data_IF_849936316047
#
_entry.id   IF_849936316047
#
_cell.length_a   1.000
_cell.length_b   1.000
_cell.length_c   1.000
_cell.angle_alpha   90.00
_cell.angle_beta   90.00
_cell.angle_gamma   90.00
#
_symmetry.space_group_name_H-M   'P 1'
#
loop_
_entity.id
_entity.type
_entity.pdbx_description
1 polymer ?
#
# COMPACT_ATOMS: atom_id res chain seq x y z
N UNK A 1 2.25 -15.48 -15.67
CA UNK A 1 3.00 -16.89 -15.58
C UNK A 1 2.43 -17.66 -16.70
N UNK A 2 3.09 -18.89 -16.60
CA UNK A 2 2.97 -19.57 -17.56
C UNK A 2 2.00 -20.63 -17.44
N UNK A 3 0.97 -21.06 -17.96
CA UNK A 3 -0.55 -21.66 -18.30
C UNK A 3 -0.21 -22.93 -17.27
N UNK A 4 -1.35 -23.04 -16.36
CA UNK A 4 -0.98 -24.57 -16.10
C UNK A 4 -1.44 -25.84 -16.99
N UNK A 5 -2.29 -25.49 -17.70
CA UNK A 5 -3.80 -25.96 -18.56
C UNK A 5 -3.04 -25.38 -20.20
N UNK A 6 -2.97 -25.86 -21.26
CA UNK A 6 -3.33 -25.32 -22.57
C UNK A 6 -4.27 -24.57 -22.49
N UNK A 7 -3.84 -22.85 -22.80
CA UNK A 7 -4.99 -22.06 -22.61
C UNK A 7 -5.19 -22.02 -24.32
N UNK A 8 -6.82 -21.61 -24.30
CA UNK A 8 -7.36 -21.26 -26.03
C UNK A 8 -6.94 -20.16 -26.49
N UNK A 9 -6.83 -19.18 -25.30
CA UNK A 9 -6.62 -17.48 -26.43
C UNK A 9 -4.82 -17.73 -26.63
N UNK A 10 -4.29 -18.47 -25.64
CA UNK A 10 -2.45 -18.53 -26.18
C UNK A 10 -2.32 -19.55 -27.23
N UNK A 11 -3.33 -20.24 -27.44
CA UNK A 11 -3.19 -21.39 -28.59
C UNK A 11 -4.59 -21.88 -29.08
N UNK A 12 -5.28 -20.39 -30.28
CA UNK A 12 -6.22 -20.81 -30.99
C UNK A 12 -6.27 -21.90 -31.71
N UNK A 13 -6.60 -22.93 -32.06
CA UNK A 13 -7.32 -23.96 -33.29
C UNK A 13 -6.95 -23.49 -34.26
N UNK A 14 -6.67 -23.99 -34.86
CA UNK A 14 -6.38 -23.63 -36.46
C UNK A 14 -7.60 -23.44 -36.76
N UNK A 15 -8.39 -22.32 -37.42
CA UNK A 15 -9.41 -22.53 -38.26
C UNK A 15 -9.16 -22.16 -39.71
N UNK A 16 -9.41 -22.66 -40.55
CA UNK A 16 -8.47 -23.40 -41.96
C UNK A 16 -8.17 -22.44 -43.17
N UNK A 17 -8.24 -20.76 -42.96
CA UNK A 17 -8.22 -20.27 -43.37
C UNK A 17 -6.94 -19.02 -43.25
N UNK A 18 -6.47 -18.77 -41.85
CA UNK A 18 -5.55 -17.59 -41.38
C UNK A 18 -3.91 -17.97 -41.53
N UNK A 19 -3.23 -17.50 -42.37
CA UNK A 19 -1.19 -17.68 -42.06
C UNK A 19 -1.19 -17.75 -40.43
N UNK A 20 -0.41 -18.66 -40.05
CA UNK A 20 0.14 -18.85 -39.00
C UNK A 20 0.90 -17.46 -37.91
N UNK A 21 0.61 -16.55 -37.94
CA UNK A 21 1.45 -15.33 -36.78
C UNK A 21 0.84 -16.32 -35.57
N UNK A 22 1.16 -17.73 -35.45
CA UNK A 22 1.25 -18.07 -33.81
C UNK A 22 2.56 -17.85 -33.06
N UNK A 23 2.16 -16.84 -31.65
CA UNK A 23 3.26 -16.78 -30.84
C UNK A 23 2.87 -15.73 -29.87
N UNK A 24 1.35 -15.73 -29.54
CA UNK A 24 1.07 -14.35 -28.45
C UNK A 24 0.60 -15.28 -27.55
N UNK A 25 1.10 -15.12 -26.36
CA UNK A 25 0.80 -15.13 -25.16
C UNK A 25 -0.35 -14.47 -24.73
N UNK A 26 -1.72 -15.24 -24.22
CA UNK A 26 -2.63 -13.66 -23.77
C UNK A 26 -1.86 -12.94 -22.72
N UNK A 27 -2.95 -11.69 -22.26
CA UNK A 27 -2.40 -11.09 -21.32
C UNK A 27 -2.95 -12.03 -19.78
N UNK A 28 -3.46 -12.64 -19.46
CA UNK A 28 -3.31 -13.54 -18.51
C UNK A 28 -2.52 -13.88 -18.09
N UNK A 29 -1.24 -14.71 -19.17
CA UNK A 29 -0.29 -15.61 -19.17
C UNK A 29 0.75 -14.91 -19.51
N UNK A 30 0.92 -14.16 -20.37
CA UNK A 30 1.94 -13.07 -20.40
C UNK A 30 1.44 -11.95 -20.75
N UNK A 31 2.24 -10.90 -19.64
CA UNK A 31 2.79 -9.37 -19.53
C UNK A 31 3.82 -9.57 -18.46
N UNK A 32 4.71 -7.98 -18.19
CA UNK A 32 5.56 -7.76 -17.45
C UNK A 32 5.64 -6.23 -16.95
N UNK A 33 5.46 -6.00 -15.64
CA UNK A 33 5.33 -4.49 -14.90
C UNK A 33 6.84 -4.24 -14.71
N UNK A 34 7.02 -3.62 -15.13
CA UNK A 34 8.69 -2.65 -14.60
C UNK A 34 8.68 -1.43 -14.29
N UNK A 35 9.10 -0.92 -13.22
CA UNK A 35 8.92 -0.07 -12.22
C UNK A 35 10.55 0.18 -11.90
N UNK A 36 10.89 1.96 -11.47
CA UNK A 36 11.96 1.58 -11.49
C UNK A 36 12.09 3.29 -10.00
N UNK A 37 12.49 3.32 -9.31
CA UNK A 37 12.40 4.60 -8.33
C UNK A 37 14.00 4.38 -7.51
N UNK A 38 14.11 6.39 -6.68
CA UNK A 38 15.38 6.21 -6.19
C UNK A 38 14.47 6.38 -4.55
N UNK A 39 15.84 6.04 -3.95
CA UNK A 39 15.83 6.18 -1.94
C UNK A 39 16.21 6.85 -1.34
N UNK A 40 16.45 7.38 -0.45
CA UNK A 40 17.20 8.34 0.23
C UNK A 40 17.80 7.74 1.45
N UNK A 41 18.69 8.41 1.96
CA UNK A 41 18.97 7.59 3.37
C UNK A 41 17.67 8.01 4.54
N UNK A 42 17.32 7.77 5.87
CA UNK A 42 17.97 6.17 6.03
C UNK A 42 17.05 5.58 4.96
N UNK A 43 18.25 4.59 4.13
CA UNK A 43 17.37 3.70 3.14
C UNK A 43 16.55 2.87 4.16
N UNK A 44 15.03 2.78 3.00
CA UNK A 44 13.70 1.94 3.45
C UNK A 44 14.18 0.66 3.71
N UNK A 45 13.53 -0.01 4.84
CA UNK A 45 13.79 -1.21 4.98
C UNK A 45 13.20 -2.42 3.65
N UNK A 46 13.42 -3.81 3.46
CA UNK A 46 13.17 -4.29 2.27
C UNK A 46 12.08 -5.46 3.91
N UNK A 47 11.08 -5.49 3.00
CA UNK A 47 9.63 -5.91 4.40
C UNK A 47 9.07 -7.06 3.63
N UNK A 48 9.54 -7.91 2.21
CA UNK A 48 8.80 -8.43 1.25
C UNK A 48 7.57 -9.57 1.98
N UNK A 49 7.48 -9.82 3.16
CA UNK A 49 6.58 -10.63 3.86
C UNK A 49 5.16 -9.70 3.92
N UNK A 50 5.26 -8.45 4.82
CA UNK A 50 4.66 -7.02 4.21
C UNK A 50 4.27 -6.63 3.29
N UNK A 51 5.08 -6.33 2.62
CA UNK A 51 5.05 -5.55 1.21
C UNK A 51 4.37 -6.16 0.01
N UNK A 52 4.07 -7.38 -0.03
CA UNK A 52 3.20 -9.13 -0.62
C UNK A 52 2.45 -9.72 0.21
N UNK A 53 1.98 -9.00 1.10
CA UNK A 53 0.78 -9.46 2.69
C UNK A 53 -0.56 -9.26 1.35
N UNK A 54 -0.79 -8.57 0.67
CA UNK A 54 -2.35 -8.43 0.15
C UNK A 54 -2.13 -9.06 -1.61
N UNK A 55 -2.67 -10.31 -1.71
CA UNK A 55 -2.66 -10.45 -3.05
C UNK A 55 -2.87 -9.72 -4.07
N UNK A 56 -2.00 -9.61 -5.25
CA UNK A 56 -2.04 -8.62 -6.49
C UNK A 56 -1.93 -7.18 -5.95
N UNK A 57 -1.43 -6.90 -4.64
CA UNK A 57 -0.65 -5.36 -4.30
C UNK A 57 0.40 -5.86 -3.94
N UNK A 58 0.99 -4.08 -4.02
CA UNK A 58 2.85 -4.54 -3.41
C UNK A 58 2.48 -3.07 -3.01
N UNK A 59 3.55 -3.26 -1.95
CA UNK A 59 3.76 -1.69 -1.42
C UNK A 59 5.12 -1.28 -1.10
N UNK A 60 5.40 -0.06 -1.86
CA UNK A 60 6.40 0.48 -2.15
C UNK A 60 6.61 1.40 -1.49
N UNK A 61 7.89 1.21 -1.02
CA UNK A 61 8.72 2.52 0.21
C UNK A 61 9.29 3.22 -0.91
N UNK A 62 9.41 4.72 -0.69
CA UNK A 62 9.91 5.50 -2.17
C UNK A 62 10.88 6.72 -1.35
N UNK A 63 10.88 6.34 -0.05
CA UNK A 63 11.11 7.32 1.34
C UNK A 63 10.48 8.59 1.46
N UNK A 64 9.83 8.99 0.61
CA UNK A 64 8.97 9.58 0.78
C UNK A 64 7.28 9.69 0.60
N UNK A 65 6.87 8.74 0.12
CA UNK A 65 5.82 8.35 0.33
C UNK A 65 5.79 6.70 0.46
N UNK A 66 4.27 6.04 0.83
CA UNK A 66 4.02 4.41 0.74
C UNK A 66 2.83 4.84 -0.53
N UNK A 67 3.40 3.58 -2.01
CA UNK A 67 2.47 3.59 -2.64
C UNK A 67 2.07 1.98 -2.71
N UNK A 68 0.84 2.00 -2.60
CA UNK A 68 0.08 0.68 -2.83
C UNK A 68 -0.19 0.50 -4.29
N UNK A 69 0.36 -0.52 -4.93
CA UNK A 69 -0.05 -1.06 -6.28
C UNK A 69 -0.44 -1.52 -6.64
N UNK A 70 -1.89 -2.05 -7.00
CA UNK A 70 -3.11 -3.43 -7.41
C UNK A 70 -2.74 -3.76 -9.27
N UNK A 71 -2.44 -4.84 -9.18
CA UNK A 71 -2.53 -4.86 -10.48
C UNK A 71 -3.47 -6.44 -10.76
N UNK A 72 -4.38 -5.53 -11.67
CA UNK A 72 -5.55 -6.63 -12.22
C UNK A 72 -5.36 -6.88 -13.41
N UNK A 73 -6.26 -8.57 -14.04
CA UNK A 73 -6.65 -8.65 -15.41
C UNK A 73 -8.02 -8.60 -15.41
N UNK A 74 -8.33 -7.48 -16.45
CA UNK A 74 -10.09 -7.16 -16.30
C UNK A 74 -10.21 -7.92 -17.64
N UNK A 75 -11.03 -8.57 -17.64
CA UNK A 75 -11.78 -9.53 -18.96
C UNK A 75 -12.38 -8.90 -19.93
N UNK A 76 -13.01 -7.78 -20.20
CA UNK A 76 -13.35 -6.94 -21.22
C UNK A 76 -15.01 -7.15 -21.22
N UNK A 77 -15.64 -7.68 -20.22
CA UNK A 77 -17.33 -7.42 -19.89
C UNK A 77 -17.32 -6.66 -19.29
N UNK A 78 -18.72 -5.59 -20.12
CA UNK A 78 -18.96 -4.51 -19.37
C UNK A 78 -19.33 -4.76 -17.97
N UNK A 79 -19.08 -3.77 -17.11
CA UNK A 79 -19.35 -3.95 -15.61
C UNK A 79 -18.83 -4.86 -14.82
N UNK A 80 -17.77 -5.37 -15.07
CA UNK A 80 -16.97 -6.17 -14.01
C UNK A 80 -15.31 -5.08 -14.28
N UNK A 81 -15.48 -3.58 -13.17
CA UNK A 81 -14.08 -3.79 -12.72
C UNK A 81 -13.36 -3.62 -11.25
N UNK A 82 -12.53 -4.99 -11.63
CA UNK A 82 -11.60 -5.76 -10.35
C UNK A 82 -10.97 -4.23 -9.74
N UNK A 83 -11.89 -3.56 -9.15
CA UNK A 83 -10.92 -2.26 -8.44
C UNK A 83 -10.55 -2.80 -7.38
N UNK A 84 -9.38 -2.81 -7.22
CA UNK A 84 -8.32 -3.53 -6.24
C UNK A 84 -7.78 -2.51 -5.06
N UNK A 85 -7.90 -1.78 -5.53
CA UNK A 85 -7.39 -0.37 -4.25
C UNK A 85 -8.43 1.30 -4.50
N UNK A 86 -9.09 1.65 -3.53
CA UNK A 86 -9.98 2.74 -3.34
C UNK A 86 -11.21 2.22 -4.19
N UNK A 87 -11.98 1.94 -3.53
CA UNK A 87 -13.54 1.26 -4.02
C UNK A 87 -14.21 2.86 -3.34
N UNK A 88 -14.58 3.79 -4.70
CA UNK A 88 -15.17 4.75 -4.13
C UNK A 88 -16.62 4.58 -3.70
N UNK A 89 -17.24 5.04 -2.58
CA UNK A 89 -18.43 4.23 -2.10
C UNK A 89 -19.47 4.59 -3.43
N UNK A 90 -20.01 3.61 -3.64
CA UNK A 90 -21.36 3.57 -4.82
C UNK A 90 -22.26 4.37 -3.67
N UNK A 91 -22.58 6.06 -4.04
CA UNK A 91 -23.80 6.74 -3.60
C UNK A 91 -25.04 5.05 -2.94
N UNK A 92 -25.29 4.56 -1.92
CA UNK A 92 -26.20 3.86 -1.27
C UNK A 92 -27.65 4.87 -2.67
N UNK A 93 -27.85 3.90 -3.67
CA UNK A 93 -29.01 4.36 -4.34
C UNK A 93 -30.44 3.87 -3.12
N UNK A 94 -30.66 5.51 -2.68
CA UNK A 94 -31.73 5.41 -1.70
C UNK A 94 -33.41 4.63 -2.41
N UNK A 95 -33.28 3.09 -2.89
CA UNK A 95 -34.61 2.58 -3.04
C UNK A 95 -35.04 2.50 -1.83
N UNK A 96 -35.91 3.57 -1.14
CA UNK A 96 -36.88 3.60 -0.10
C UNK A 96 -38.07 2.28 -0.28
N UNK A 97 -37.72 1.50 0.68
CA UNK A 97 -38.66 0.34 0.73
C UNK A 97 -39.54 1.11 1.58
N UNK A 98 -41.06 1.01 1.52
CA UNK A 98 -42.23 1.43 1.76
C UNK A 98 -42.37 0.49 3.13
N UNK A 99 -42.83 1.84 4.21
CA UNK A 99 -43.46 1.50 5.43
C UNK A 99 -44.22 0.00 5.59
N UNK A 100 -44.03 -0.64 6.63
CA UNK A 100 -45.03 -1.48 7.73
C UNK A 100 -45.32 -0.96 8.82
N UNK A 101 -45.70 -0.10 9.45
CA UNK A 101 -46.16 0.03 10.78
C UNK A 101 -46.71 -1.23 11.33
N UNK A 102 -46.59 -1.83 12.17
CA UNK A 102 -47.79 -2.56 13.01
C UNK A 102 -47.60 -2.03 15.06
N UNK A 103 -48.44 -0.98 14.84
CA UNK A 103 -48.86 -0.17 16.05
C UNK A 103 -49.23 -1.42 17.33
N UNK A 104 -48.79 -1.41 18.66
CA UNK A 104 -49.57 -1.65 19.75
C UNK A 104 -48.45 -1.03 20.92
N UNK A 105 -49.38 -0.12 21.83
CA UNK A 105 -49.14 0.84 22.48
C UNK A 105 -50.23 -0.52 23.65
N UNK A 106 -50.10 -0.86 24.97
CA UNK A 106 -49.10 0.17 26.14
C UNK A 106 -49.00 -0.43 27.57
N UNK A 107 -48.00 0.07 28.16
CA UNK A 107 -48.42 0.21 30.08
C UNK A 107 -47.66 0.87 30.64
N UNK A 108 -47.78 1.93 31.12
CA UNK A 108 -46.83 2.51 32.00
C UNK A 108 -47.01 2.27 33.71
N UNK A 109 -45.94 2.24 34.01
CA UNK A 109 -45.95 2.92 35.66
C UNK A 109 -44.47 3.84 36.06
N UNK A 110 -44.70 4.70 36.98
CA UNK A 110 -44.19 5.86 37.53
C UNK A 110 -42.76 5.54 38.29
N UNK A 111 -41.99 6.16 37.83
CA UNK A 111 -40.84 7.77 39.29
C UNK A 111 -40.92 7.25 40.30
N UNK A 112 -39.02 8.01 40.87
CA UNK A 112 -38.69 8.75 40.48
C UNK A 112 -36.89 8.89 40.58
N UNK A 113 -35.75 9.06 40.46
CA UNK A 113 -34.92 9.96 40.85
C UNK A 113 -33.09 8.94 41.24
N UNK A 114 -32.45 9.55 40.52
CA UNK A 114 -31.18 9.67 40.90
C UNK A 114 -29.86 9.50 40.28
N UNK A 115 -29.16 10.61 39.45
CA UNK A 115 -28.28 10.64 38.73
C UNK A 115 -26.93 10.44 40.16
N UNK A 116 -25.73 9.37 39.39
CA UNK A 116 -24.99 11.02 38.95
C UNK A 116 -24.08 10.11 37.64
N UNK A 117 -23.58 11.01 37.05
CA UNK A 117 -22.17 10.93 36.18
C UNK A 117 -21.61 10.06 35.40
N UNK A 118 -22.32 9.69 34.60
CA UNK A 118 -21.73 8.68 33.44
C UNK A 118 -20.46 9.43 32.57
N UNK A 119 -19.14 9.51 32.96
CA UNK A 119 -18.40 9.91 32.08
C UNK A 119 -18.01 9.33 30.26
N UNK A 120 -18.14 10.31 29.45
CA UNK A 120 -18.28 9.98 28.49
C UNK A 120 -17.24 8.87 27.97
N UNK A 121 -17.41 7.74 26.79
CA UNK A 121 -16.44 6.77 26.18
C UNK A 121 -15.73 7.45 25.28
N UNK A 122 -14.23 6.43 25.08
CA UNK A 122 -13.30 7.52 24.62
C UNK A 122 -13.66 7.51 23.63
N UNK A 123 -13.42 8.63 22.78
CA UNK A 123 -13.81 9.26 21.51
C UNK A 123 -13.63 8.67 20.56
N UNK A 124 -13.71 8.60 19.48
CA UNK A 124 -13.22 7.87 18.50
C UNK A 124 -12.32 8.31 17.88
N UNK A 125 -11.10 7.63 17.34
CA UNK A 125 -9.70 8.33 16.41
C UNK A 125 -10.52 9.14 15.57
N UNK A 126 -10.34 10.26 15.35
CA UNK A 126 -9.87 11.39 14.28
C UNK A 126 -9.74 10.96 13.09
N UNK A 127 -10.76 10.99 12.28
CA UNK A 127 -10.23 10.54 10.17
C UNK A 127 -9.26 12.06 9.79
N UNK A 128 -8.23 11.40 9.82
CA UNK A 128 -7.46 12.85 8.90
C UNK A 128 -7.83 13.00 7.17
N UNK A 129 -8.54 13.74 7.50
CA UNK A 129 -8.93 13.74 5.82
C UNK A 129 -7.63 14.17 4.85
N UNK A 130 -6.87 13.03 4.20
CA UNK A 130 -6.29 12.77 3.34
C UNK A 130 -6.58 13.16 2.28
N UNK A 131 -5.95 13.96 1.26
CA UNK A 131 -6.07 13.66 -0.36
C UNK A 131 -5.12 12.89 -1.04
N UNK A 132 -5.33 11.04 -0.48
CA UNK A 132 -4.42 10.62 -1.29
C UNK A 132 -4.47 10.70 -2.37
N UNK A 133 -3.61 10.98 -3.47
CA UNK A 133 -3.29 10.52 -5.09
C UNK A 133 -3.73 9.12 -5.61
N UNK A 134 -4.47 8.95 -6.00
CA UNK A 134 -4.82 7.97 -7.18
C UNK A 134 -4.92 7.83 -8.16
N UNK A 135 -4.52 7.18 -9.09
CA UNK A 135 -4.88 6.77 -10.64
C UNK A 135 -4.43 5.13 -10.71
N UNK A 136 -5.09 4.95 -11.87
CA UNK A 136 -6.02 4.06 -12.51
C UNK A 136 -5.35 4.05 -14.39
N UNK A 137 -4.46 3.16 -14.93
CA UNK A 137 -4.54 2.76 -16.30
C UNK A 137 -4.36 1.68 -16.18
N UNK A 138 -5.23 1.35 -17.98
CA UNK A 138 -5.38 0.17 -18.95
C UNK A 138 -4.85 -0.27 -19.64
N UNK A 139 -3.77 -1.20 -20.01
CA UNK A 139 -3.07 -1.22 -20.96
C UNK A 139 -3.72 -2.49 -21.31
N UNK A 140 -4.06 -2.68 -23.06
CA UNK A 140 -3.75 -3.97 -23.90
C UNK A 140 -2.80 -4.08 -24.74
N UNK A 141 -2.97 -5.56 -25.41
CA UNK A 141 -2.07 -5.83 -26.38
C UNK A 141 -2.20 -5.10 -27.81
N UNK A 142 -1.50 -4.37 -28.86
CA UNK A 142 -1.41 -3.58 -29.79
C UNK A 142 -2.35 -4.17 -30.82
N UNK A 143 -2.94 -3.75 -31.28
CA UNK A 143 -3.79 -4.03 -32.64
C UNK A 143 -2.70 -3.93 -33.64
N UNK A 144 -3.10 -4.55 -34.64
CA UNK A 144 -1.92 -4.44 -36.09
C UNK A 144 -2.95 -3.25 -36.29
N UNK A 145 -1.40 -2.43 -37.23
CA UNK A 145 -1.91 -1.09 -37.84
C UNK A 145 -2.43 0.36 -37.42
N UNK A 146 -2.39 -0.14 -35.69
CA UNK A 146 -2.16 1.23 -34.54
C UNK A 146 -0.93 1.83 -34.85
N UNK A 147 -0.76 3.15 -35.22
CA UNK A 147 0.39 3.90 -34.90
C UNK A 147 1.24 3.88 -33.33
N UNK A 148 2.41 3.48 -33.43
CA UNK A 148 3.64 3.55 -32.50
C UNK A 148 2.72 4.49 -31.38
N UNK A 149 2.67 4.49 -30.28
CA UNK A 149 2.69 6.08 -29.29
C UNK A 149 4.08 5.99 -29.40
N UNK A 150 4.59 7.21 -29.20
CA UNK A 150 5.85 7.03 -28.44
C UNK A 150 5.98 6.62 -26.89
N UNK A 151 7.04 5.55 -27.03
CA UNK A 151 7.36 5.55 -25.41
C UNK A 151 7.96 6.70 -24.68
N UNK A 152 7.14 7.08 -24.06
CA UNK A 152 7.45 8.76 -23.57
C UNK A 152 6.48 9.46 -23.95
N UNK A 153 5.82 9.93 -22.25
CA UNK A 153 4.70 11.08 -22.41
C UNK A 153 4.94 12.33 -23.42
N UNK A 154 3.81 12.84 -24.47
CA UNK A 154 3.72 13.71 -24.78
C UNK A 154 1.70 14.64 -24.45
N UNK A 155 1.81 15.03 -23.17
CA UNK A 155 0.59 15.30 -22.74
C UNK A 155 0.88 16.23 -21.82
N UNK A 156 0.94 17.90 -22.22
CA UNK A 156 1.33 19.28 -21.32
C UNK A 156 1.93 19.12 -19.78
N UNK A 157 2.80 19.83 -18.97
CA UNK A 157 2.40 19.99 -18.20
C UNK A 157 1.55 20.21 -17.19
N UNK A 158 1.47 19.24 -16.78
CA UNK A 158 1.03 18.77 -15.14
C UNK A 158 2.67 18.12 -14.69
N UNK A 159 3.46 18.80 -13.60
CA UNK A 159 4.77 18.45 -13.21
C UNK A 159 4.49 18.25 -11.54
N UNK A 160 3.12 17.87 -11.23
CA UNK A 160 2.74 17.73 -9.99
C UNK A 160 2.14 16.51 -9.51
N UNK A 161 2.13 15.32 -10.46
CA UNK A 161 1.41 14.13 -9.78
C UNK A 161 3.11 13.33 -9.55
N UNK A 162 3.18 12.83 -8.18
CA UNK A 162 4.30 12.10 -7.72
C UNK A 162 3.29 10.90 -7.68
N UNK A 163 3.62 10.04 -9.16
CA UNK A 163 3.06 8.90 -9.25
C UNK A 163 4.20 7.95 -9.74
N UNK A 164 4.66 6.18 -9.58
CA UNK A 164 5.31 6.03 -9.42
C UNK A 164 5.37 5.13 -10.93
N UNK A 165 6.23 5.52 -12.22
CA UNK A 165 6.39 5.52 -13.80
C UNK A 165 6.07 4.39 -13.53
N UNK A 166 5.82 3.49 -14.54
CA UNK A 166 5.42 2.11 -14.86
C UNK A 166 5.43 1.92 -16.33
N UNK A 167 6.25 0.61 -16.72
CA UNK A 167 6.55 0.14 -18.11
C UNK A 167 5.50 -1.15 -18.20
N UNK A 168 4.77 -1.06 -18.64
CA UNK A 168 4.05 -2.44 -19.33
C UNK A 168 4.39 -3.26 -20.78
N UNK A 169 4.93 -4.28 -20.85
CA UNK A 169 5.18 -4.85 -21.56
C UNK A 169 4.47 -6.15 -21.89
N UNK A 170 5.14 -6.99 -23.24
CA UNK A 170 4.67 -8.37 -23.07
C UNK A 170 5.67 -9.27 -23.00
N UNK A 171 5.84 -10.62 -23.11
CA UNK A 171 7.20 -11.70 -22.71
C UNK A 171 8.36 -11.11 -23.48
N UNK A 172 7.66 -10.63 -24.84
CA UNK A 172 8.53 -10.39 -26.24
C UNK A 172 9.31 -8.46 -25.36
N UNK A 173 9.09 -7.74 -24.66
CA UNK A 173 9.13 -6.85 -24.42
C UNK A 173 8.70 -5.22 -25.39
N UNK A 174 7.55 -5.69 -25.75
CA UNK A 174 6.60 -4.90 -26.37
C UNK A 174 5.93 -4.03 -25.92
N UNK A 175 5.37 -2.64 -25.87
CA UNK A 175 4.82 -1.77 -25.03
C UNK A 175 3.37 -2.28 -24.93
N UNK A 176 2.46 -2.47 -24.13
CA UNK A 176 1.17 -2.65 -24.09
C UNK A 176 0.93 -1.41 -24.38
N UNK A 177 -0.66 -0.80 -25.01
CA UNK A 177 -0.67 0.18 -25.54
C UNK A 177 -1.83 0.63 -24.39
N UNK A 178 -1.47 1.71 -24.18
CA UNK A 178 -2.52 3.00 -22.70
C UNK A 178 -3.97 2.83 -23.59
N UNK A 179 -5.13 2.11 -22.97
CA UNK A 179 -6.52 2.62 -23.20
C UNK A 179 -6.96 3.64 -22.72
N UNK A 180 -7.67 4.30 -23.47
CA UNK A 180 -8.20 5.74 -23.18
C UNK A 180 -9.22 6.05 -23.40
N UNK A 181 -10.42 4.83 -23.61
CA UNK A 181 -11.87 4.96 -24.00
C UNK A 181 -12.17 3.66 -23.37
N UNK A 182 -13.80 2.75 -24.04
CA UNK A 182 -14.22 1.93 -23.87
C UNK A 182 -13.39 0.97 -24.71
N UNK A 183 -13.29 -0.12 -24.06
CA UNK A 183 -12.99 -1.11 -24.83
C UNK A 183 -13.30 -2.46 -24.68
N UNK A 184 -13.81 -3.15 -26.13
CA UNK A 184 -13.61 -4.54 -25.74
C UNK A 184 -12.54 -5.19 -25.74
N UNK A 185 -12.44 -6.58 -24.44
CA UNK A 185 -10.88 -6.99 -24.72
C UNK A 185 -10.17 -7.37 -23.55
N UNK A 186 -9.14 -8.23 -23.07
CA UNK A 186 -8.50 -8.30 -21.87
C UNK A 186 -7.69 -7.01 -21.45
N UNK A 187 -7.67 -6.38 -20.46
CA UNK A 187 -6.66 -5.26 -20.10
C UNK A 187 -6.03 -5.98 -18.89
N UNK A 188 -4.62 -4.91 -18.81
CA UNK A 188 -4.10 -5.20 -17.25
C UNK A 188 -4.81 -3.53 -17.01
N UNK A 189 -4.75 -3.51 -15.48
CA UNK A 189 -5.26 -2.60 -14.74
C UNK A 189 -4.18 -2.02 -13.54
N UNK A 190 -3.84 -1.32 -13.62
CA UNK A 190 -2.52 -1.29 -12.25
C UNK A 190 -3.19 1.02 -12.10
N UNK A 191 -3.48 0.23 -10.22
CA UNK A 191 -4.18 1.17 -9.70
C UNK A 191 -2.70 1.64 -8.32
N UNK A 192 -3.00 2.87 -8.82
CA UNK A 192 -1.82 3.45 -7.47
C UNK A 192 -2.70 4.37 -6.62
N UNK A 193 -2.30 3.51 -4.83
CA UNK A 193 -2.74 5.08 -4.23
C UNK A 193 -1.65 5.44 -3.44
N UNK A 194 -1.65 6.16 -3.31
CA UNK A 194 -0.05 7.30 -2.62
C UNK A 194 -0.19 7.36 -1.10
N UNK A 195 0.39 7.53 0.07
CA UNK A 195 0.66 7.88 0.80
C UNK A 195 1.89 8.93 1.08
N UNK A 196 1.33 10.33 1.19
CA UNK A 196 3.10 10.94 1.54
C UNK A 196 2.57 11.49 3.14
N UNK A 197 4.03 10.94 3.49
CA UNK A 197 4.83 11.05 4.43
C UNK A 197 4.81 12.23 5.23
N UNK A 198 5.04 13.72 4.85
CA UNK A 198 5.53 14.86 4.95
C UNK A 198 3.94 15.12 5.49
N UNK A 199 3.35 14.87 4.63
CA UNK A 199 1.23 15.55 4.73
C UNK A 199 1.33 14.87 6.14
N UNK A 200 1.26 13.40 6.27
CA UNK A 200 0.47 12.45 7.23
C UNK A 200 1.42 12.60 8.40
N UNK A 201 2.99 13.12 8.19
CA UNK A 201 3.39 13.34 9.57
C UNK A 201 3.38 14.83 10.15
N UNK A 202 3.12 15.80 9.46
CA UNK A 202 2.27 17.57 9.83
C UNK A 202 1.40 16.98 10.24
N UNK A 203 0.33 16.18 9.59
CA UNK A 203 -1.43 16.44 10.20
C UNK A 203 -1.38 15.58 11.41
N UNK A 204 -0.59 14.42 11.83
CA UNK A 204 -0.90 13.58 13.22
C UNK A 204 -0.13 14.67 14.07
N UNK A 205 1.26 15.29 14.07
CA UNK A 205 1.25 16.23 14.78
C UNK A 205 0.66 17.03 15.03
N UNK A 206 0.39 18.01 14.61
CA UNK A 206 -0.64 19.20 14.38
C UNK A 206 -2.05 18.62 15.67
N UNK A 207 -2.44 17.45 15.03
CA UNK A 207 -3.93 17.17 15.30
C UNK A 207 -4.02 16.22 17.16
N UNK A 208 -2.70 15.47 16.95
CA UNK A 208 -2.87 14.80 18.14
C UNK A 208 -1.53 14.46 18.73
N UNK A 209 -0.57 14.81 18.63
CA UNK A 209 1.10 14.70 19.12
C UNK A 209 0.98 15.58 20.45
N UNK A 210 1.03 15.45 22.00
CA UNK A 210 0.48 16.17 22.93
C UNK A 210 1.64 17.63 23.35
N UNK A 211 2.80 17.20 22.42
CA UNK A 211 4.15 17.86 22.18
C UNK A 211 4.07 19.28 20.89
N UNK A 212 2.89 19.12 20.01
CA UNK A 212 2.76 19.89 19.31
C UNK A 212 3.02 21.11 19.43
N UNK A 213 2.66 22.01 20.27
CA UNK A 213 2.97 23.45 20.96
C UNK A 213 4.38 23.43 20.76
N UNK A 214 5.59 22.66 21.27
CA UNK A 214 6.92 22.40 20.99
C UNK A 214 7.42 22.66 19.65
N UNK A 215 6.97 21.67 18.71
CA UNK A 215 7.37 21.38 17.61
C UNK A 215 7.98 22.23 16.58
N UNK A 216 9.19 22.42 16.26
CA UNK A 216 9.29 23.88 15.18
C UNK A 216 9.67 22.85 13.92
N UNK A 217 9.86 21.45 13.58
CA UNK A 217 10.05 20.80 12.17
C UNK A 217 10.86 20.03 12.34
N UNK A 218 10.56 18.85 11.56
CA UNK A 218 11.19 17.44 11.81
C UNK A 218 12.76 17.47 10.39
N UNK A 219 13.61 17.04 10.58
CA UNK A 219 14.75 16.99 9.74
C UNK A 219 14.81 15.66 9.14
N UNK A 220 14.53 14.64 9.46
CA UNK A 220 14.37 13.29 8.99
C UNK A 220 13.44 12.10 9.39
N UNK A 221 13.86 11.12 8.67
CA UNK A 221 11.91 9.96 8.91
C UNK A 221 12.28 8.37 8.55
N UNK A 222 11.84 7.62 9.19
CA UNK A 222 11.83 6.33 8.59
C UNK A 222 10.50 5.18 9.25
N UNK A 223 10.36 5.12 7.92
CA UNK A 223 8.77 3.82 7.75
C UNK A 223 9.04 2.99 7.83
N UNK A 224 8.36 1.99 8.51
CA UNK A 224 8.24 0.82 9.00
C UNK A 224 6.86 0.19 8.45
N UNK A 225 6.65 -1.13 8.07
CA UNK A 225 5.50 -1.56 7.96
C UNK A 225 5.25 -2.44 8.81
N UNK A 226 4.47 -2.15 10.16
CA UNK A 226 4.41 -3.01 11.25
C UNK A 226 3.52 -4.15 10.85
N UNK A 227 2.50 -4.20 10.41
CA UNK A 227 1.26 -5.24 9.89
C UNK A 227 0.19 -4.91 8.85
N UNK A 228 0.35 -5.85 8.22
CA UNK A 228 -0.72 -5.92 6.85
C UNK A 228 -2.45 -6.78 7.08
N UNK A 229 -3.23 -6.11 7.12
CA UNK A 229 -4.48 -6.73 7.25
C UNK A 229 -5.09 -6.68 5.59
N UNK A 230 -4.77 -7.99 5.18
CA UNK A 230 -5.76 -7.71 3.46
C UNK A 230 -7.25 -8.01 3.77
N UNK A 231 -7.67 -8.97 4.98
CA UNK A 231 -9.02 -8.69 5.16
C UNK A 231 -10.00 -7.20 5.09
N UNK A 232 -9.40 -6.32 5.88
CA UNK A 232 -9.78 -5.13 6.36
C UNK A 232 -9.52 -4.30 5.40
N UNK A 233 -8.12 -4.60 4.13
CA UNK A 233 -7.69 -3.50 3.38
C UNK A 233 -6.79 -2.35 4.42
N UNK A 234 -6.03 -2.51 5.56
CA UNK A 234 -5.89 -2.03 6.61
C UNK A 234 -4.03 -2.36 6.30
N UNK A 235 -3.17 -1.61 6.14
CA UNK A 235 -1.88 -1.16 6.78
C UNK A 235 -1.40 -0.65 8.28
N UNK A 236 -0.55 -0.90 8.61
CA UNK A 236 0.07 -0.48 9.76
C UNK A 236 1.41 0.10 9.49
N UNK A 237 1.72 1.11 9.72
CA UNK A 237 2.61 1.57 9.70
C UNK A 237 3.18 2.28 11.21
N UNK A 238 4.88 2.36 11.14
CA UNK A 238 5.33 3.40 12.42
C UNK A 238 6.25 4.81 11.73
N UNK A 239 6.41 5.86 12.08
CA UNK A 239 7.29 6.45 11.31
C UNK A 239 8.29 7.19 12.64
N UNK A 240 8.95 6.40 12.33
CA UNK A 240 10.13 7.12 13.29
C UNK A 240 10.85 8.72 13.05
N UNK A 241 10.62 9.56 13.70
CA UNK A 241 11.16 10.98 13.33
C UNK A 241 12.45 11.49 14.29
N UNK A 242 13.46 12.06 13.58
CA UNK A 242 13.74 13.28 14.13
C UNK A 242 13.80 14.62 14.11
N UNK A 243 13.87 15.12 15.10
CA UNK A 243 13.05 16.47 15.00
C UNK A 243 13.37 17.94 16.10
N UNK A 244 12.77 18.99 15.77
CA UNK A 244 13.17 19.81 16.72
C UNK A 244 12.39 20.07 17.20
N UNK A 245 12.07 20.38 18.96
CA UNK A 245 11.14 21.27 19.39
C UNK A 245 12.14 21.93 20.91
N UNK A 246 10.91 22.50 21.57
CA UNK A 246 11.46 23.10 22.84
C UNK A 246 11.45 22.57 23.80
N UNK A 247 12.12 22.91 24.85
CA UNK A 247 11.93 22.41 26.19
C UNK A 247 10.78 22.56 26.79
N UNK A 248 10.28 21.56 27.73
CA UNK A 248 9.13 22.42 28.54
C UNK A 248 9.73 23.10 29.88
N UNK A 249 10.94 23.36 30.15
CA UNK A 249 11.66 24.33 30.90
C UNK A 249 11.46 25.16 30.92
N UNK A 250 10.88 26.17 32.12
CA UNK A 250 11.09 27.40 31.81
C UNK A 250 12.31 28.43 31.80
N UNK A 251 13.22 28.37 30.90
CA UNK A 251 14.77 28.96 31.11
C UNK A 251 14.31 30.56 30.24
N UNK A 252 15.01 31.36 30.51
CA UNK A 252 14.46 32.64 29.35
C UNK A 252 15.16 32.91 28.48
N UNK A 253 15.92 31.60 27.83
CA UNK A 253 16.42 31.69 26.80
C UNK A 253 16.31 30.46 25.78
N UNK A 254 15.20 29.45 25.82
CA UNK A 254 15.19 27.87 24.99
C UNK A 254 15.21 28.29 23.91
N UNK A 255 16.13 27.55 23.69
CA UNK A 255 16.77 26.97 22.57
C UNK A 255 16.22 25.48 21.68
N UNK A 256 16.06 25.26 21.00
CA UNK A 256 15.24 24.19 20.16
C UNK A 256 16.61 22.92 20.60
N UNK A 257 15.81 21.98 20.44
CA UNK A 257 16.92 20.62 20.93
C UNK A 257 16.10 19.47 19.82
N UNK A 258 17.20 18.56 19.38
CA UNK A 258 17.10 17.62 18.87
C UNK A 258 16.61 16.09 19.37
N UNK A 259 15.05 15.83 18.97
CA UNK A 259 14.41 14.53 19.34
C UNK A 259 14.05 13.56 18.48
N UNK A 260 14.10 12.40 19.14
CA UNK A 260 13.40 11.92 18.39
C UNK A 260 12.35 11.20 19.18
N UNK A 261 10.94 10.85 18.26
CA UNK A 261 9.53 10.21 18.42
C UNK A 261 9.47 9.29 17.10
N UNK A 262 8.07 8.32 17.39
CA UNK A 262 7.18 7.95 16.39
C UNK A 262 5.97 8.23 16.30
N UNK A 263 5.78 7.85 15.22
CA UNK A 263 4.23 7.91 15.03
C UNK A 263 3.38 6.47 14.07
N UNK A 264 2.72 6.05 14.95
CA UNK A 264 1.46 4.84 14.54
C UNK A 264 0.27 5.69 13.43
N UNK A 265 0.56 4.38 12.78
CA UNK A 265 -0.49 5.22 11.98
C UNK A 265 -1.23 3.74 10.92
N UNK A 266 -2.84 4.19 10.96
CA UNK A 266 -3.33 2.78 9.62
C UNK A 266 -3.97 3.53 8.95
N UNK A 267 -3.63 2.55 7.66
CA UNK A 267 -3.96 3.41 6.26
C UNK A 267 -4.72 2.63 6.11
N UNK A 268 -5.86 2.63 5.54
CA UNK A 268 -7.12 1.96 4.87
C UNK A 268 -6.98 2.09 3.50
N UNK A 269 -6.91 1.38 2.60
CA UNK A 269 -6.44 0.99 1.47
C UNK A 269 -7.87 1.25 -0.05
N UNK A 270 -8.80 0.54 0.99
CA UNK A 270 -10.57 0.88 0.02
C UNK A 270 -10.71 2.54 0.31
N UNK A 271 -10.58 3.83 1.36
CA UNK A 271 -11.05 4.83 1.04
C UNK A 271 -10.08 5.57 1.35
N UNK A 272 -8.09 5.27 1.20
CA UNK A 272 -7.50 5.97 1.62
C UNK A 272 -6.94 6.71 2.54
N UNK A 273 -8.36 6.35 3.93
CA UNK A 273 -8.19 7.29 4.67
C UNK A 273 -6.85 7.07 5.97
N UNK A 274 -6.17 8.23 6.62
CA UNK A 274 -5.58 7.91 7.79
C UNK A 274 -6.10 7.74 9.07
N UNK A 275 -5.59 6.89 10.17
CA UNK A 275 -5.67 7.61 11.71
C UNK A 275 -4.44 7.32 12.43
N UNK A 276 -4.36 8.03 13.16
CA UNK A 276 -3.45 7.95 14.27
C UNK A 276 -3.60 6.66 15.26
N UNK A 277 -3.22 5.91 15.67
CA UNK A 277 -3.15 4.93 16.64
C UNK A 277 -2.37 5.16 17.81
N UNK A 278 -1.22 5.78 17.52
CA UNK A 278 -0.43 6.18 18.39
C UNK A 278 1.03 6.99 18.50
N UNK A 279 1.03 7.94 19.48
CA UNK A 279 2.10 8.99 19.62
C UNK A 279 2.83 9.07 20.27
N UNK A 280 4.43 8.88 20.13
CA UNK A 280 5.42 8.11 21.29
C UNK A 280 5.82 10.06 21.24
N UNK A 281 6.49 9.77 23.23
CA UNK A 281 6.69 11.03 23.43
C UNK A 281 8.44 11.37 22.54
N UNK A 282 8.68 12.42 23.40
CA UNK A 282 9.87 13.10 23.32
C UNK A 282 11.22 12.59 23.84
N UNK A 283 11.77 11.85 22.55
CA UNK A 283 13.18 11.11 23.66
C UNK A 283 14.60 12.27 22.71
N UNK A 284 15.12 13.01 23.73
CA UNK A 284 16.25 13.81 23.36
C UNK A 284 17.36 13.21 22.60
N UNK A 285 17.88 13.63 21.76
CA UNK A 285 19.47 12.91 21.07
C UNK A 285 20.35 13.57 21.12
N UNK A 286 21.07 12.94 22.44
CA UNK A 286 22.06 13.17 23.27
C UNK A 286 23.57 12.83 22.96
N UNK A 287 24.44 13.17 21.61
CA UNK A 287 25.49 12.59 21.11
C UNK A 287 25.47 11.85 20.33
N UNK A 288 24.42 11.35 20.24
CA UNK A 288 24.20 10.14 19.42
C UNK A 288 24.07 10.25 17.75
N UNK A 289 24.52 9.35 17.06
CA UNK A 289 25.17 9.79 15.59
C UNK A 289 23.68 9.25 15.43
N UNK A 290 22.83 9.64 13.45
CA UNK A 290 21.22 9.03 12.89
C UNK A 290 21.33 8.12 12.98
N UNK A 291 22.64 7.55 12.51
CA UNK A 291 22.56 6.02 12.40
C UNK A 291 22.46 4.91 13.55
N UNK A 292 22.49 5.49 14.84
CA UNK A 292 22.53 4.81 16.03
C UNK A 292 20.68 4.79 16.49
N UNK A 293 20.29 6.37 16.11
CA UNK A 293 18.99 6.55 16.27
C UNK A 293 18.02 5.37 15.83
N UNK A 294 18.33 5.87 14.22
CA UNK A 294 17.64 4.66 13.35
C UNK A 294 17.60 2.99 13.42
N UNK A 295 19.18 2.66 14.07
CA UNK A 295 19.22 1.28 14.45
C UNK A 295 18.30 1.06 15.27
N UNK A 296 18.24 1.35 16.30
CA UNK A 296 17.50 1.32 17.64
C UNK A 296 15.63 1.23 17.49
N UNK A 297 15.75 2.43 16.57
CA UNK A 297 14.19 2.70 16.14
C UNK A 297 13.80 1.50 14.85
N UNK A 298 14.29 0.80 14.24
CA UNK A 298 14.31 -0.53 13.89
C UNK A 298 14.23 -1.32 14.53
N UNK A 299 14.81 -1.75 15.18
CA UNK A 299 14.88 -2.57 16.26
C UNK A 299 13.99 -2.48 17.33
N UNK A 300 13.75 -1.85 17.68
CA UNK A 300 12.23 -1.21 18.63
C UNK A 300 10.92 -2.11 17.27
N UNK A 301 10.74 -1.44 16.40
CA UNK A 301 9.96 -2.06 15.47
C UNK A 301 10.07 -3.94 15.19
N UNK A 302 11.13 -4.47 14.88
CA UNK A 302 11.28 -5.68 15.14
C UNK A 302 10.56 -6.11 16.67
N UNK A 303 11.10 -5.92 17.62
CA UNK A 303 10.40 -6.58 18.44
C UNK A 303 9.21 -6.20 18.93
N UNK A 304 8.38 -5.05 18.04
CA UNK A 304 6.83 -4.86 18.28
C UNK A 304 6.41 -5.95 16.88
N UNK A 305 6.62 -6.26 15.66
CA UNK A 305 6.51 -7.30 14.98
C UNK A 305 6.15 -8.72 16.03
N UNK A 306 7.70 -9.17 16.08
CA UNK A 306 8.23 -10.68 16.60
C UNK A 306 7.31 -10.77 17.99
N UNK A 307 6.84 -9.42 19.30
CA UNK A 307 5.97 -9.61 20.27
C UNK A 307 4.41 -10.25 19.89
N UNK A 308 4.24 -9.77 18.30
CA UNK A 308 2.37 -9.73 17.98
C UNK A 308 2.74 -10.78 16.92
N UNK A 309 3.77 -11.91 16.65
CA UNK A 309 3.65 -12.47 15.29
C UNK A 309 2.91 -13.88 16.01
N UNK A 310 1.67 -13.93 14.71
CA UNK A 310 0.52 -15.37 14.89
C UNK A 310 1.48 -16.17 13.76
N UNK A 311 1.49 -17.47 13.61
CA UNK A 311 2.03 -18.36 12.69
C UNK A 311 0.76 -18.09 11.95
N UNK A 312 1.33 -18.44 10.43
CA UNK A 312 -0.04 -18.47 9.14
C UNK A 312 0.16 -19.70 8.68
N UNK A 313 -1.18 -19.83 7.81
CA UNK A 313 -1.25 -20.64 6.94
C UNK A 313 0.21 -20.88 6.42
N UNK A 314 0.79 -22.51 5.88
CA UNK A 314 1.27 -22.69 4.94
C UNK A 314 0.53 -22.11 3.28
N UNK A 315 -0.33 -22.31 3.19
CA UNK A 315 -0.97 -22.14 1.98
C UNK A 315 -0.72 -19.92 1.98
N UNK A 316 0.02 -19.45 2.93
CA UNK A 316 -0.83 -17.83 2.96
C UNK A 316 0.73 -17.28 2.93
N UNK A 317 2.10 -18.15 3.40
CA UNK A 317 2.93 -17.49 2.92
C UNK A 317 3.56 -16.67 1.76
N UNK A 318 4.16 -15.78 1.93
CA UNK A 318 5.27 -14.90 0.68
C UNK A 318 6.32 -15.86 0.51
N UNK A 319 6.14 -16.44 0.11
CA UNK A 319 7.74 -17.23 -1.04
C UNK A 319 8.50 -15.98 -1.25
N UNK A 320 9.70 -15.96 -0.87
CA UNK A 320 10.95 -15.16 -1.01
C UNK A 320 11.99 -16.23 -1.44
N UNK A 321 12.48 -16.15 -2.68
CA UNK A 321 13.96 -16.84 -3.03
C UNK A 321 14.54 -15.74 -3.42
N UNK A 322 16.10 -16.26 -2.94
CA UNK A 322 16.92 -15.17 -2.94
C UNK A 322 18.65 -16.88 -2.96
N UNK A 323 19.29 -15.88 -3.94
CA UNK A 323 20.83 -16.70 -4.05
C UNK A 323 21.93 -15.53 -4.27
N UNK A 324 22.91 -15.56 -3.43
CA UNK A 324 23.79 -14.57 -3.45
C UNK A 324 25.01 -14.71 -3.53
N UNK A 325 25.29 -15.61 -4.21
CA UNK A 325 26.78 -16.59 -4.86
C UNK A 325 27.70 -15.42 -5.40
N UNK A 326 26.76 -14.61 -6.24
CA UNK A 326 27.63 -13.22 -6.78
C UNK A 326 27.86 -12.31 -6.11
N UNK A 327 27.23 -11.97 -4.87
CA UNK A 327 27.26 -10.88 -3.47
C UNK A 327 28.07 -10.94 -2.57
N UNK A 328 28.29 -12.28 -2.74
CA UNK A 328 28.76 -12.92 -1.07
C UNK A 328 29.67 -13.84 -1.46
N UNK A 329 29.90 -14.12 -2.56
CA UNK A 329 30.61 -15.42 -3.06
C UNK A 329 30.28 -16.60 -2.43
N UNK A 330 29.31 -17.02 -1.91
CA UNK A 330 28.18 -18.15 -1.60
C UNK A 330 27.28 -18.69 -1.96
N UNK A 331 27.41 -19.46 -2.58
CA UNK A 331 25.76 -20.06 -2.93
C UNK A 331 25.04 -20.69 -2.17
N UNK A 332 23.87 -21.33 -2.29
CA UNK A 332 22.82 -21.75 -1.35
C UNK A 332 23.05 -23.31 -1.74
N UNK A 333 23.14 -24.69 -1.16
CA UNK A 333 23.12 -25.54 -0.73
C UNK A 333 22.11 -26.96 -1.33
N UNK A 334 21.12 -25.97 -1.23
CA UNK A 334 19.59 -27.16 -1.48
C UNK A 334 18.70 -25.88 -1.67
N UNK A 335 17.82 -26.26 -2.97
CA UNK A 335 16.57 -25.90 -3.03
C UNK A 335 15.43 -26.79 -2.65
N UNK A 336 14.65 -26.46 -1.80
CA UNK A 336 13.67 -27.46 -0.62
C UNK A 336 11.74 -26.67 -1.25
N UNK A 337 11.45 -28.14 -1.45
CA UNK A 337 9.58 -28.06 -1.83
C UNK A 337 9.84 -28.23 -0.44
N UNK A 338 8.78 -27.50 0.35
CA UNK A 338 8.39 -28.22 1.51
C UNK A 338 7.23 -29.15 1.68
N UNK A 339 6.44 -29.43 0.84
CA UNK A 339 4.96 -29.61 0.25
C UNK A 339 5.08 -30.92 0.33
N UNK A 340 6.24 -31.13 -1.05
CA UNK A 340 6.29 -32.73 -1.30
C UNK A 340 7.49 -33.08 -0.69
N UNK A 341 8.59 -32.68 0.26
CA UNK A 341 9.42 -32.93 0.85
C UNK A 341 10.72 -33.27 -0.19
N UNK A 342 10.89 -32.75 -1.21
CA UNK A 342 11.96 -32.64 -2.33
C UNK A 342 12.76 -31.96 -2.10
N UNK A 343 14.00 -32.01 -2.80
CA UNK A 343 15.32 -31.36 -3.05
C UNK A 343 15.97 -31.18 -3.76
N UNK A 344 16.39 -29.96 -4.46
CA UNK A 344 17.73 -30.01 -5.11
C UNK A 344 18.88 -29.63 -4.60
N UNK A 345 19.66 -30.41 -4.62
CA UNK A 345 21.10 -30.33 -4.30
C UNK A 345 21.69 -29.35 -5.11
N UNK A 346 22.71 -28.32 -5.20
CA UNK A 346 23.52 -27.44 -6.04
C UNK A 346 24.95 -27.31 -5.90
#
# INVERSE_FOLDING_TARGET
MPPPKPCSYCCPVPSATTIRTGSGECLEHGYVLNSRYQVVYPFPTFQPAFQLKKDQVILLNTSYSLVACGISLCPGKQGQSSQILYTKRASLSSQGSTFSSSTSSASSSSLPQGSPESRPPPSRPTSIPSSPSQSQAAYRLQQPGAAEQPAGGAGGYEDDKVQLPFTVTDLKGRNLQLVTGPHNGQSVCVEQLTLDFEYLINEVIRSDAAWAPQFCSFSDYDVVILEVCPETNTVMINIGLLLMAFSNVDEEHCRPNTYHSNLQVSWDLNTGVCCTVGVGDLTEVKGQTSGSVWSSYRKSCVNTVMKWLVPESSSRYINRMTNEALHKGSSLQVLADSDRCTWIVL
#
